data_IF_164180346706
#
_entry.id   IF_164180346706
#
_cell.length_a   1.000
_cell.length_b   1.000
_cell.length_c   1.000
_cell.angle_alpha   90.00
_cell.angle_beta   90.00
_cell.angle_gamma   90.00
#
_symmetry.space_group_name_H-M   'P 1'
#
loop_
_entity.id
_entity.type
_entity.pdbx_description
1 polymer ?
#
# COMPACT_ATOMS: atom_id res chain seq x y z
N UNK A 1 -61.32 -9.89 -9.10
CA UNK A 1 -59.96 -9.99 -9.64
C UNK A 1 -58.91 -9.42 -8.89
N UNK A 2 -58.65 -9.93 -7.91
CA UNK A 2 -57.47 -9.47 -7.05
C UNK A 2 -56.30 -10.14 -6.63
N UNK A 3 -56.48 -11.82 -6.87
CA UNK A 3 -55.62 -12.54 -6.36
C UNK A 3 -54.49 -13.12 -7.32
N UNK A 4 -54.01 -12.75 -8.33
CA UNK A 4 -53.04 -12.87 -9.08
C UNK A 4 -51.51 -12.47 -8.92
N UNK A 5 -52.00 -10.68 -7.96
CA UNK A 5 -50.87 -9.73 -7.76
C UNK A 5 -49.81 -10.26 -6.59
N UNK A 6 -50.37 -11.07 -5.77
CA UNK A 6 -49.52 -11.35 -4.38
C UNK A 6 -48.50 -12.98 -5.25
N UNK A 7 -48.69 -13.36 -5.99
CA UNK A 7 -47.78 -14.89 -6.57
C UNK A 7 -46.79 -14.02 -7.16
N UNK A 8 -46.76 -13.07 -7.92
CA UNK A 8 -45.72 -12.64 -8.62
C UNK A 8 -44.64 -12.11 -8.08
N UNK A 9 -44.72 -11.31 -6.58
CA UNK A 9 -43.59 -10.48 -5.72
C UNK A 9 -42.96 -11.42 -4.67
N UNK A 10 -43.40 -12.52 -4.43
CA UNK A 10 -42.81 -13.45 -3.49
C UNK A 10 -41.41 -14.48 -4.71
N UNK A 11 -42.09 -14.21 -5.99
CA UNK A 11 -40.85 -15.32 -6.74
C UNK A 11 -39.60 -14.41 -6.86
N UNK A 12 -39.60 -13.14 -7.15
CA UNK A 12 -38.45 -11.95 -6.98
C UNK A 12 -37.89 -11.44 -6.50
N UNK A 13 -38.25 -12.14 -5.09
CA UNK A 13 -37.24 -11.79 -3.69
C UNK A 13 -36.47 -13.17 -3.27
N UNK A 14 -36.97 -14.43 -4.52
CA UNK A 14 -36.60 -16.15 -3.63
C UNK A 14 -35.28 -15.55 -4.30
N UNK A 15 -35.45 -15.56 -5.76
CA UNK A 15 -33.93 -15.33 -6.85
C UNK A 15 -33.07 -13.83 -5.92
N UNK A 16 -33.49 -13.24 -5.61
CA UNK A 16 -32.54 -11.75 -5.74
C UNK A 16 -32.19 -11.98 -4.46
N UNK A 17 -32.58 -13.11 -3.19
CA UNK A 17 -31.41 -13.63 -1.92
C UNK A 17 -30.85 -14.54 -2.49
N UNK A 18 -31.11 -15.76 -3.58
CA UNK A 18 -29.95 -17.12 -3.67
C UNK A 18 -28.68 -15.74 -4.36
N UNK A 19 -29.16 -14.76 -5.17
CA UNK A 19 -27.97 -14.78 -6.38
C UNK A 19 -26.81 -13.78 -4.82
N UNK A 20 -27.55 -13.08 -3.91
CA UNK A 20 -26.99 -12.41 -3.06
C UNK A 20 -25.83 -13.05 -2.04
N UNK A 21 -26.81 -14.41 -1.86
CA UNK A 21 -25.58 -15.91 -1.03
C UNK A 21 -24.73 -16.09 -1.83
N UNK A 22 -24.47 -16.54 -2.95
CA UNK A 22 -23.63 -16.84 -3.93
C UNK A 22 -22.40 -16.13 -4.28
N UNK A 23 -22.28 -15.10 -4.19
CA UNK A 23 -21.61 -13.74 -4.30
C UNK A 23 -20.93 -13.01 -3.05
N UNK A 24 -21.47 -12.93 -1.64
CA UNK A 24 -21.47 -11.75 -1.22
C UNK A 24 -21.09 -11.56 0.00
N UNK A 25 -19.72 -12.19 0.06
CA UNK A 25 -19.17 -11.90 1.25
C UNK A 25 -17.42 -12.15 1.30
N UNK A 26 -16.91 -13.46 0.58
CA UNK A 26 -15.70 -13.77 0.12
C UNK A 26 -14.99 -12.86 -0.58
N UNK A 27 -15.73 -12.64 -1.72
CA UNK A 27 -15.31 -11.88 -2.66
C UNK A 27 -14.97 -9.92 -2.82
N UNK A 28 -15.79 -9.49 -1.65
CA UNK A 28 -16.19 -8.48 -1.30
C UNK A 28 -14.78 -8.12 -0.45
N UNK A 29 -14.25 -9.09 0.49
CA UNK A 29 -13.32 -9.22 1.71
C UNK A 29 -12.40 -8.62 1.08
N UNK A 30 -12.09 -9.77 -0.07
CA UNK A 30 -11.13 -10.06 -1.08
C UNK A 30 -10.51 -8.78 -1.82
N UNK A 31 -11.32 -7.99 -2.62
CA UNK A 31 -11.44 -7.00 -3.21
C UNK A 31 -11.27 -5.46 -2.29
N UNK A 32 -11.83 -5.75 -1.53
CA UNK A 32 -11.10 -4.87 -0.27
C UNK A 32 -10.02 -4.71 0.36
N UNK A 33 -9.23 -5.74 0.74
CA UNK A 33 -8.16 -6.44 1.30
C UNK A 33 -6.94 -6.47 0.21
N UNK A 34 -7.56 -6.62 -1.32
CA UNK A 34 -6.59 -6.16 -2.09
C UNK A 34 -6.21 -4.61 -2.43
N UNK A 35 -7.66 -3.49 -2.14
CA UNK A 35 -7.13 -2.02 -2.32
C UNK A 35 -6.88 -1.46 -1.36
N UNK A 36 -6.87 -2.17 0.05
CA UNK A 36 -5.99 -1.34 1.27
C UNK A 36 -4.27 -1.65 0.89
N UNK A 37 -4.27 -3.06 0.35
CA UNK A 37 -2.67 -3.69 0.34
C UNK A 37 -2.35 -2.35 -1.20
N UNK A 38 -3.07 -2.32 -2.02
CA UNK A 38 -2.27 -1.32 -2.93
C UNK A 38 -2.43 0.23 -2.56
N UNK A 39 -3.31 0.79 -1.59
CA UNK A 39 -2.93 1.65 -1.37
C UNK A 39 -1.82 1.87 -0.08
N UNK A 40 -1.78 0.70 0.48
CA UNK A 40 -0.56 0.89 1.77
C UNK A 40 0.57 0.56 0.97
N UNK A 41 1.07 0.19 0.03
CA UNK A 41 2.14 -0.14 -0.85
C UNK A 41 2.31 1.45 -1.62
N UNK A 42 1.41 2.26 -1.80
CA UNK A 42 1.37 3.10 -2.89
C UNK A 42 2.18 4.55 -1.89
N UNK A 43 1.50 4.46 -0.24
CA UNK A 43 1.92 5.74 0.33
C UNK A 43 2.99 5.06 1.55
N UNK A 44 3.76 3.75 0.79
CA UNK A 44 5.24 3.25 1.39
C UNK A 44 6.25 3.76 0.40
N UNK A 45 5.89 3.60 -1.03
CA UNK A 45 6.75 4.12 -1.93
C UNK A 45 6.72 5.66 -1.65
N UNK A 46 5.48 6.39 -1.60
CA UNK A 46 5.83 7.98 -1.28
C UNK A 46 6.39 8.56 0.26
N UNK A 47 6.43 7.55 0.86
CA UNK A 47 7.56 8.08 2.15
C UNK A 47 8.94 7.53 1.54
N UNK A 48 9.60 6.46 0.77
CA UNK A 48 10.53 6.48 0.42
C UNK A 48 10.84 7.42 -0.39
N UNK A 49 10.08 8.19 -0.88
CA UNK A 49 10.36 9.28 -2.02
C UNK A 49 10.77 10.48 -1.39
N UNK A 50 10.32 10.44 -0.60
CA UNK A 50 10.01 12.08 0.88
C UNK A 50 11.45 11.77 0.92
N UNK A 51 11.91 10.52 1.62
CA UNK A 51 13.25 10.18 2.60
C UNK A 51 14.27 10.57 1.71
N UNK A 52 13.90 9.78 0.14
CA UNK A 52 15.27 9.92 -0.58
C UNK A 52 15.34 11.44 -1.06
N UNK A 53 14.38 12.38 -1.21
CA UNK A 53 14.22 13.83 -1.86
C UNK A 53 15.38 14.72 -0.24
N UNK A 54 14.94 13.81 0.66
CA UNK A 54 15.33 14.77 2.10
C UNK A 54 17.03 14.32 2.08
N UNK A 55 17.63 13.23 1.74
CA UNK A 55 18.93 12.53 1.86
C UNK A 55 19.67 13.46 0.60
N UNK A 56 18.89 13.76 -0.75
CA UNK A 56 19.24 14.43 -1.77
C UNK A 56 19.31 15.78 -1.21
N UNK A 57 18.57 16.69 -0.51
CA UNK A 57 18.61 18.09 0.10
C UNK A 57 20.05 18.24 0.98
N UNK A 58 20.27 17.40 1.85
CA UNK A 58 20.92 16.92 3.18
C UNK A 58 22.44 17.29 2.18
N UNK A 59 22.75 15.80 0.75
CA UNK A 59 23.93 15.48 0.42
C UNK A 59 24.22 17.33 -0.48
N UNK A 60 23.04 17.76 -0.83
CA UNK A 60 23.41 19.09 -1.36
C UNK A 60 23.89 19.86 -0.71
N UNK A 61 23.54 19.77 0.65
CA UNK A 61 23.93 20.67 1.82
C UNK A 61 25.45 20.62 2.45
N UNK A 62 25.58 19.39 2.29
CA UNK A 62 26.97 18.72 3.13
C UNK A 62 27.92 18.31 2.48
N UNK A 63 27.44 18.02 1.10
CA UNK A 63 28.18 16.78 0.31
C UNK A 63 28.22 15.33 0.55
N UNK A 64 28.13 14.70 1.96
CA UNK A 64 27.85 13.63 2.06
C UNK A 64 26.59 12.84 2.53
N UNK A 65 26.46 11.81 2.30
CA UNK A 65 25.03 10.79 2.89
C UNK A 65 25.53 10.57 4.41
N UNK A 66 26.89 10.45 4.95
CA UNK A 66 27.01 10.23 6.37
C UNK A 66 26.61 10.88 7.09
N UNK A 67 25.76 10.76 8.33
CA UNK A 67 25.48 11.15 9.64
C UNK A 67 24.02 11.49 8.82
N UNK A 68 23.31 11.03 7.91
CA UNK A 68 22.07 11.60 7.32
C UNK A 68 20.93 11.37 8.22
N UNK A 69 20.10 11.80 8.94
CA UNK A 69 18.97 11.20 9.92
C UNK A 69 17.68 11.34 8.66
N UNK A 70 16.76 10.46 8.60
CA UNK A 70 15.55 10.49 8.03
C UNK A 70 14.52 9.98 9.36
N UNK A 71 13.24 11.01 9.07
CA UNK A 71 12.00 10.83 10.24
C UNK A 71 11.80 9.24 9.81
N UNK A 72 11.00 8.91 10.94
CA UNK A 72 10.20 7.55 10.90
C UNK A 72 8.90 7.90 10.00
N UNK A 73 8.27 7.06 8.81
CA UNK A 73 8.38 5.45 9.87
C UNK A 73 10.13 4.69 8.72
N UNK A 74 10.62 5.77 7.85
CA UNK A 74 11.87 5.21 7.26
C UNK A 74 12.63 5.19 8.43
N UNK A 75 13.50 4.04 8.22
CA UNK A 75 14.89 4.00 8.69
C UNK A 75 16.19 4.19 7.50
N UNK A 76 17.64 4.79 8.62
CA UNK A 76 18.52 4.44 7.57
C UNK A 76 19.33 3.46 8.11
N UNK A 77 19.61 2.11 7.00
CA UNK A 77 19.82 0.99 7.32
C UNK A 77 21.57 0.86 6.98
N UNK A 78 21.95 2.06 6.16
CA UNK A 78 23.05 2.04 5.29
C UNK A 78 23.12 3.76 4.64
N UNK A 79 24.53 4.31 5.10
CA UNK A 79 24.26 5.79 4.45
C UNK A 79 26.38 5.39 4.26
N UNK A 80 26.93 6.26 3.15
CA UNK A 80 27.94 6.04 2.67
C UNK A 80 28.10 7.51 1.92
N UNK A 81 29.35 8.07 1.83
CA UNK A 81 29.46 9.35 1.11
C UNK A 81 28.74 9.38 -0.17
N UNK A 82 28.32 8.17 -0.63
CA UNK A 82 28.23 8.10 -2.45
C UNK A 82 26.84 7.65 -2.38
N UNK A 83 26.64 6.59 -1.20
CA UNK A 83 25.02 5.36 -1.24
C UNK A 83 24.75 5.43 -0.29
N UNK A 84 22.93 5.15 -0.43
CA UNK A 84 22.53 4.80 1.29
C UNK A 84 21.63 3.66 0.65
N UNK A 85 20.64 3.06 1.79
CA UNK A 85 19.82 2.05 2.09
C UNK A 85 18.63 2.94 2.74
N UNK A 86 17.22 2.97 2.37
CA UNK A 86 16.63 3.26 2.98
C UNK A 86 15.50 2.05 3.28
N UNK A 87 14.94 1.94 4.21
CA UNK A 87 14.19 0.90 5.01
C UNK A 87 12.68 1.09 5.39
N UNK A 88 11.38 0.89 4.89
CA UNK A 88 10.50 1.20 5.58
C UNK A 88 9.65 -0.53 6.11
N UNK A 89 9.73 -0.06 7.15
CA UNK A 89 9.08 -1.31 7.88
C UNK A 89 8.00 -1.16 8.58
N UNK A 90 6.89 -2.05 7.93
CA UNK A 90 5.47 -1.53 8.29
C UNK A 90 4.69 -3.32 8.52
N UNK A 91 3.55 -3.37 9.12
CA UNK A 91 2.97 -5.02 9.25
C UNK A 91 2.10 -5.00 7.69
N UNK A 92 2.91 -5.86 7.36
CA UNK A 92 2.51 -6.83 5.86
C UNK A 92 3.12 -5.87 4.66
N UNK A 93 4.31 -4.89 5.06
CA UNK A 93 4.68 -3.74 4.05
C UNK A 93 6.38 -3.56 4.48
N UNK A 94 6.91 -4.31 3.57
CA UNK A 94 8.66 -4.17 4.05
C UNK A 94 9.13 -3.87 2.36
N UNK A 95 9.43 -2.10 2.29
CA UNK A 95 9.84 -1.89 1.08
C UNK A 95 11.55 -1.52 1.39
N UNK A 96 11.89 -1.49 0.61
CA UNK A 96 13.52 -0.56 0.28
C UNK A 96 14.14 -0.03 -0.87
N UNK A 97 14.84 1.17 -0.55
CA UNK A 97 15.40 2.05 -1.86
C UNK A 97 17.10 2.27 -1.23
N UNK A 98 17.91 1.44 -2.83
CA UNK A 98 18.93 1.71 -2.47
C UNK A 98 19.23 3.01 -3.52
N UNK A 99 20.67 3.74 -2.83
CA UNK A 99 21.18 4.71 -3.47
C UNK A 99 20.51 6.05 -3.93
N UNK A 100 21.04 6.95 -4.24
CA UNK A 100 20.62 7.99 -5.59
C UNK A 100 20.44 7.08 -6.88
N UNK A 101 18.71 7.05 -7.55
CA UNK A 101 19.00 6.78 -8.24
C UNK A 101 18.19 5.47 -8.04
N UNK A 102 18.27 4.62 -6.98
CA UNK A 102 17.29 3.18 -6.76
C UNK A 102 15.79 3.59 -7.17
N UNK A 103 15.80 2.30 -7.63
CA UNK A 103 14.12 1.65 -7.59
C UNK A 103 13.61 1.35 -6.02
N UNK A 104 12.24 1.65 -5.83
CA UNK A 104 11.61 1.05 -4.57
C UNK A 104 11.53 -0.35 -4.70
N UNK A 105 12.07 -1.35 -4.24
CA UNK A 105 12.28 -3.19 -4.05
C UNK A 105 11.63 -3.29 -2.25
N UNK A 106 10.57 -4.63 -3.04
CA UNK A 106 9.71 -5.09 -2.19
C UNK A 106 11.12 -5.89 -1.13
N UNK A 107 10.99 -6.11 -0.03
CA UNK A 107 11.93 -6.62 0.93
C UNK A 107 12.97 -5.74 2.14
N UNK A 108 13.53 -6.35 2.68
CA UNK A 108 14.59 -5.62 3.68
C UNK A 108 16.11 -5.25 2.57
N UNK A 109 16.35 -4.22 3.44
CA UNK A 109 18.02 -3.77 2.82
C UNK A 109 18.89 -5.02 3.58
#
# INVERSE_FOLDING_TARGET
MKWAALGLAAALVAIGGWLSLATGVDATVAATDATVSAVTGTVGESELIAAQASLAAQRAATGTYADASVQSPVTLVRADATAYCLQLDRPGLQLHAVGPNGTIQPGPC
#
